data_IF_199841848206
#
_entry.id   IF_199841848206
#
_cell.length_a   1.000
_cell.length_b   1.000
_cell.length_c   1.000
_cell.angle_alpha   90.00
_cell.angle_beta   90.00
_cell.angle_gamma   90.00
#
_symmetry.space_group_name_H-M   'P 1'
#
loop_
_entity.id
_entity.type
_entity.pdbx_description
1 polymer ?
#
# COMPACT_ATOMS: atom_id res chain seq x y z
N UNK A 1 -2.76 -7.72 -8.30
CA UNK A 1 -1.68 -7.80 -7.58
C UNK A 1 -1.05 -6.48 -7.31
N UNK A 2 -0.09 -6.58 -6.34
CA UNK A 2 0.69 -5.63 -5.95
C UNK A 2 1.69 -6.50 -4.79
N UNK A 3 3.24 -5.37 -4.57
CA UNK A 3 3.87 -5.98 -3.97
C UNK A 3 3.62 -5.10 -2.44
N UNK A 4 4.45 -5.86 -0.86
CA UNK A 4 4.00 -5.25 0.20
C UNK A 4 5.30 -4.75 0.29
N UNK A 5 5.78 -3.38 0.55
CA UNK A 5 6.87 -3.03 1.18
C UNK A 5 6.38 -2.96 2.99
N UNK A 6 7.02 -4.79 3.75
CA UNK A 6 6.98 -4.28 5.17
C UNK A 6 8.27 -4.25 5.75
N UNK A 7 7.88 -3.08 6.94
CA UNK A 7 9.33 -2.75 7.85
C UNK A 7 8.70 -3.16 9.13
N UNK A 8 9.77 -4.03 9.53
CA UNK A 8 9.43 -4.06 11.03
C UNK A 8 9.95 -2.43 12.25
N UNK A 9 8.88 -2.51 12.91
CA UNK A 9 9.61 -1.26 13.54
C UNK A 9 9.52 -1.35 15.20
N UNK A 10 8.63 -2.96 15.31
CA UNK A 10 8.51 -3.58 17.35
C UNK A 10 9.31 -4.91 16.69
N UNK A 11 8.60 -5.58 17.76
CA UNK A 11 9.02 -6.97 18.44
C UNK A 11 7.99 -7.86 17.30
N UNK A 12 7.05 -7.71 17.24
CA UNK A 12 5.56 -8.23 16.85
C UNK A 12 5.30 -7.16 15.69
N UNK A 13 5.26 -6.26 15.21
CA UNK A 13 4.78 -5.29 14.40
C UNK A 13 5.61 -4.74 13.07
N UNK A 14 5.11 -4.88 12.13
CA UNK A 14 5.41 -4.00 10.76
C UNK A 14 4.40 -3.71 10.28
N UNK A 15 4.75 -1.93 10.24
CA UNK A 15 4.50 -1.41 8.89
C UNK A 15 4.33 -1.44 7.51
N UNK A 16 3.37 -1.92 6.89
CA UNK A 16 3.02 -2.21 5.47
C UNK A 16 2.50 -0.93 4.12
N UNK A 17 3.19 -1.23 3.34
CA UNK A 17 2.62 -0.16 2.19
C UNK A 17 2.45 -1.69 1.07
N UNK A 18 1.09 -1.40 0.31
CA UNK A 18 1.33 -1.91 -1.19
C UNK A 18 1.97 -1.05 -2.43
N UNK A 19 2.51 -1.89 -2.74
CA UNK A 19 3.13 -1.19 -4.13
C UNK A 19 2.45 -1.76 -4.95
N UNK A 20 1.27 -1.07 -6.41
CA UNK A 20 1.09 -2.12 -6.83
C UNK A 20 1.68 -1.97 -8.18
N UNK A 21 2.82 -1.65 -8.92
CA UNK A 21 3.85 -1.76 -9.72
C UNK A 21 5.36 -1.92 -9.36
N UNK A 22 5.42 -2.64 -8.06
CA UNK A 22 6.35 -3.10 -7.37
C UNK A 22 7.89 -1.94 -7.45
N UNK A 23 8.74 -1.93 -6.64
CA UNK A 23 9.86 -1.14 -6.39
C UNK A 23 10.50 -0.61 -7.68
N UNK A 24 10.60 0.94 -7.64
CA UNK A 24 11.67 1.42 -8.69
C UNK A 24 12.98 1.30 -8.80
N UNK A 25 13.43 0.67 -9.89
CA UNK A 25 14.66 -0.27 -10.28
C UNK A 25 15.44 0.95 -11.61
N UNK A 26 14.50 1.52 -12.24
CA UNK A 26 15.30 1.99 -13.44
C UNK A 26 15.60 3.78 -13.04
N UNK A 27 16.67 3.97 -13.01
CA UNK A 27 16.97 5.91 -12.81
C UNK A 27 16.40 6.30 -13.83
N UNK A 28 15.96 6.09 -14.94
CA UNK A 28 16.19 6.63 -16.43
C UNK A 28 14.37 6.38 -17.06
N UNK A 29 13.77 5.82 -15.79
CA UNK A 29 12.62 5.71 -15.89
C UNK A 29 11.29 7.01 -15.99
N UNK A 30 10.49 6.67 -17.81
CA UNK A 30 9.57 7.81 -17.62
C UNK A 30 9.00 7.75 -16.28
N UNK A 31 8.55 6.87 -15.46
CA UNK A 31 7.36 7.28 -14.34
C UNK A 31 8.20 6.52 -13.19
N UNK A 32 9.09 7.86 -12.51
CA UNK A 32 10.13 7.51 -11.42
C UNK A 32 9.49 7.62 -10.33
N UNK A 33 8.18 8.35 -10.01
CA UNK A 33 7.42 7.49 -9.03
C UNK A 33 6.37 6.55 -9.02
N UNK A 34 6.42 5.87 -7.56
CA UNK A 34 5.14 4.75 -7.46
C UNK A 34 4.01 5.55 -6.39
N UNK A 35 3.41 4.88 -6.30
CA UNK A 35 2.25 5.45 -5.31
C UNK A 35 3.08 4.27 -4.22
N UNK A 36 2.79 4.16 -3.10
CA UNK A 36 3.12 3.54 -2.10
C UNK A 36 1.60 3.49 -1.16
N UNK A 37 1.02 2.69 -1.26
CA UNK A 37 -0.62 2.94 -0.35
C UNK A 37 -0.21 1.97 0.76
N UNK A 38 -0.60 3.01 1.84
CA UNK A 38 -0.57 2.45 3.36
C UNK A 38 -1.46 1.47 3.60
N UNK A 39 -1.51 0.53 4.42
CA UNK A 39 -1.89 -0.70 4.35
C UNK A 39 -2.31 -0.69 5.74
N UNK A 40 -2.62 -1.93 7.13
CA UNK A 40 -2.71 -2.14 8.33
C UNK A 40 -1.51 -2.57 8.42
N UNK A 41 -1.50 -2.28 9.76
CA UNK A 41 -0.19 -3.12 10.65
C UNK A 41 0.06 -4.03 10.76
N UNK A 42 1.10 -5.04 10.56
CA UNK A 42 0.99 -6.58 9.79
C UNK A 42 1.86 -6.98 11.35
N UNK A 43 1.28 -8.15 11.90
CA UNK A 43 2.24 -9.29 12.22
C UNK A 43 3.41 -9.56 11.71
N UNK A 44 4.36 -9.69 12.63
CA UNK A 44 6.13 -10.32 12.36
C UNK A 44 5.90 -11.63 11.45
N UNK A 45 4.93 -12.90 11.51
CA UNK A 45 4.68 -13.73 11.48
C UNK A 45 4.15 -13.82 10.01
N UNK A 46 3.25 -13.07 9.93
CA UNK A 46 2.70 -13.05 8.09
C UNK A 46 3.83 -12.42 7.16
N UNK A 47 4.88 -11.99 7.57
CA UNK A 47 6.58 -11.54 6.63
C UNK A 47 7.22 -12.85 6.30
N UNK A 48 7.18 -13.42 7.21
CA UNK A 48 8.03 -14.84 7.12
C UNK A 48 7.09 -15.99 6.39
N UNK A 49 6.30 -16.54 6.20
CA UNK A 49 5.04 -17.81 5.57
C UNK A 49 4.78 -17.05 4.33
N UNK A 50 4.86 -18.17 3.54
CA UNK A 50 3.89 -18.21 2.29
C UNK A 50 2.95 -18.64 2.41
N UNK A 51 1.75 -18.18 1.78
CA UNK A 51 0.58 -18.78 2.16
C UNK A 51 -0.23 -18.85 0.61
N UNK A 52 -1.12 -19.12 0.29
CA UNK A 52 -2.64 -19.30 -0.46
C UNK A 52 -4.04 -19.38 0.04
N UNK A 53 -4.66 -18.65 -0.67
CA UNK A 53 -6.17 -19.29 -0.15
C UNK A 53 -7.16 -18.89 -1.53
N UNK A 54 -8.14 -19.36 -1.99
CA UNK A 54 -8.87 -18.71 -3.08
C UNK A 54 -9.14 -17.36 -2.73
N UNK A 55 -10.19 -17.21 -1.35
CA UNK A 55 -10.42 -15.56 -0.76
C UNK A 55 -9.05 -14.77 -1.36
N UNK A 56 -7.77 -14.86 -0.24
CA UNK A 56 -6.86 -14.04 -0.58
C UNK A 56 -5.96 -13.67 -1.83
N UNK A 57 -6.09 -15.26 -2.38
CA UNK A 57 -4.86 -15.31 -2.90
C UNK A 57 -3.71 -15.75 -2.50
N UNK A 58 -2.33 -15.62 -3.58
CA UNK A 58 -0.85 -16.43 -3.18
C UNK A 58 -0.25 -15.36 -2.57
N UNK A 59 0.53 -15.59 -1.69
CA UNK A 59 1.31 -14.11 -0.88
C UNK A 59 3.05 -15.23 -1.24
N UNK A 60 3.70 -13.94 -1.55
CA UNK A 60 5.08 -14.89 -1.48
C UNK A 60 6.47 -13.91 -0.90
N UNK A 61 7.22 -14.51 -0.68
CA UNK A 61 8.96 -13.45 -0.56
C UNK A 61 9.06 -13.19 -1.24
N UNK A 62 8.92 -12.36 -1.84
CA UNK A 62 10.01 -11.53 -3.04
C UNK A 62 11.50 -11.51 -2.94
N UNK A 63 11.57 -10.39 -1.58
CA UNK A 63 12.72 -10.56 -1.07
C UNK A 63 12.86 -10.22 0.16
N UNK A 64 14.03 -10.44 1.20
CA UNK A 64 14.07 -10.04 2.95
C UNK A 64 15.19 -9.43 2.96
N UNK A 65 16.02 -9.04 3.97
CA UNK A 65 17.05 -7.88 4.75
C UNK A 65 16.33 -7.19 5.66
N UNK A 66 17.38 -6.88 5.45
CA UNK A 66 17.46 -5.08 6.48
C UNK A 66 17.50 -4.06 6.20
N UNK A 67 16.90 -3.27 6.79
CA UNK A 67 16.81 -1.34 6.16
C UNK A 67 17.58 -0.72 7.22
N UNK A 68 18.18 0.29 6.84
CA UNK A 68 18.58 1.45 7.58
C UNK A 68 18.01 2.88 6.71
N UNK A 69 17.80 3.36 7.94
CA UNK A 69 17.08 4.73 7.79
C UNK A 69 17.87 5.85 7.71
N UNK A 70 18.16 6.75 6.76
CA UNK A 70 19.22 7.58 6.17
C UNK A 70 18.82 8.85 6.92
N UNK A 71 19.18 9.57 7.54
CA UNK A 71 18.73 11.35 7.70
C UNK A 71 18.47 12.12 6.18
N UNK A 72 17.54 12.59 6.88
CA UNK A 72 16.96 13.81 5.75
C UNK A 72 17.79 14.85 5.52
N UNK A 73 18.73 15.23 4.81
CA UNK A 73 19.47 16.69 4.68
C UNK A 73 18.11 18.03 4.09
N UNK A 74 17.79 18.49 5.18
CA UNK A 74 16.70 19.60 5.00
C UNK A 74 17.63 20.37 3.96
N UNK A 75 17.15 20.74 2.89
CA UNK A 75 17.80 21.90 2.16
C UNK A 75 18.50 22.77 2.96
N UNK A 76 19.55 23.61 3.54
CA UNK A 76 19.81 24.32 4.23
C UNK A 76 19.85 25.33 3.47
N UNK A 77 18.61 25.83 3.68
CA UNK A 77 18.41 27.66 3.00
C UNK A 77 19.29 28.38 3.22
N UNK A 78 19.95 28.96 2.20
CA UNK A 78 21.07 29.62 1.96
C UNK A 78 21.21 31.03 3.33
N UNK A 79 21.81 30.58 4.02
CA UNK A 79 22.31 31.62 4.96
C UNK A 79 22.96 32.56 3.88
N UNK A 80 22.15 33.54 3.87
CA UNK A 80 22.74 34.84 3.43
C UNK A 80 23.44 35.73 5.19
N UNK A 81 24.61 35.24 5.04
CA UNK A 81 24.94 36.43 6.15
C UNK A 81 26.22 35.81 6.42
N UNK A 82 27.05 36.55 5.71
CA UNK A 82 28.52 36.63 6.18
C UNK A 82 28.86 37.46 7.51
N UNK A 83 29.05 36.53 8.22
CA UNK A 83 29.94 36.86 9.76
C UNK A 83 29.75 35.50 10.30
N UNK A 84 31.21 34.89 11.27
CA UNK A 84 31.79 34.23 11.90
C UNK A 84 32.07 32.92 11.46
N UNK A 85 32.85 32.60 11.33
CA UNK A 85 33.86 32.04 11.49
C UNK A 85 34.48 31.79 12.77
N UNK A 86 33.76 30.66 13.75
CA UNK A 86 33.66 29.95 14.94
C UNK A 86 33.53 28.56 14.45
N UNK A 87 35.36 27.84 15.15
CA UNK A 87 35.07 26.55 14.77
C UNK A 87 34.14 26.14 15.39
N UNK A 88 33.18 25.82 15.15
CA UNK A 88 32.13 25.22 16.13
C UNK A 88 32.38 23.36 15.77
N UNK A 89 32.96 22.81 16.75
CA UNK A 89 33.50 21.24 16.82
C UNK A 89 32.22 20.67 16.14
N UNK A 90 32.07 20.22 14.98
CA UNK A 90 31.03 19.03 14.67
C UNK A 90 31.21 17.60 15.16
N UNK A 91 30.57 17.91 16.59
CA UNK A 91 29.94 16.87 17.58
C UNK A 91 29.43 16.03 16.58
N UNK A 92 29.78 14.93 16.57
CA UNK A 92 29.37 13.79 15.84
C UNK A 92 28.74 13.28 16.94
N UNK A 93 27.67 13.65 16.88
CA UNK A 93 26.64 13.23 18.18
C UNK A 93 26.51 11.77 17.20
N UNK A 94 27.61 10.41 17.79
CA UNK A 94 26.69 9.40 17.46
C UNK A 94 25.54 9.05 17.74
N UNK A 95 24.61 9.34 16.84
CA UNK A 95 23.53 8.64 16.99
C UNK A 95 23.03 7.38 17.10
N UNK A 96 22.65 7.07 18.76
CA UNK A 96 22.93 6.03 19.21
C UNK A 96 21.47 5.31 18.97
N UNK A 97 20.42 5.68 18.56
CA UNK A 97 19.10 5.86 17.70
C UNK A 97 18.90 4.57 16.84
N UNK A 98 18.26 3.36 17.25
CA UNK A 98 17.77 2.50 16.94
C UNK A 98 17.18 2.70 14.94
N UNK A 99 17.62 2.22 13.87
CA UNK A 99 16.71 1.86 12.92
C UNK A 99 15.31 2.11 13.28
N UNK A 100 14.47 1.45 14.15
CA UNK A 100 13.54 1.29 14.30
C UNK A 100 12.91 2.82 14.85
N UNK A 101 13.38 3.36 15.75
CA UNK A 101 13.13 4.72 16.23
C UNK A 101 13.38 5.72 15.38
N UNK A 102 14.41 5.34 14.27
CA UNK A 102 14.68 6.58 13.73
C UNK A 102 13.30 6.47 12.26
N UNK A 103 12.85 5.10 12.26
CA UNK A 103 11.79 4.75 11.05
C UNK A 103 10.62 5.36 11.84
N UNK A 104 10.50 5.22 12.82
CA UNK A 104 9.22 5.67 13.54
C UNK A 104 9.67 7.53 13.74
N UNK A 105 10.63 8.40 13.70
CA UNK A 105 10.48 9.46 13.29
C UNK A 105 10.61 9.82 12.24
N UNK A 106 10.75 9.66 11.56
CA UNK A 106 10.86 9.29 9.98
C UNK A 106 9.30 9.69 9.20
N UNK A 107 8.67 8.54 9.75
CA UNK A 107 7.68 8.16 9.28
C UNK A 107 6.30 9.34 10.19
N UNK A 108 6.01 9.67 11.61
CA UNK A 108 5.76 11.04 12.12
C UNK A 108 6.11 12.26 11.47
N UNK A 109 7.66 12.17 10.98
CA UNK A 109 7.69 13.24 9.90
C UNK A 109 7.24 13.70 8.21
N UNK A 110 6.42 12.38 8.31
CA UNK A 110 5.68 12.01 6.55
C UNK A 110 6.96 11.97 5.55
N UNK A 111 8.23 11.56 5.84
CA UNK A 111 9.32 11.51 5.20
C UNK A 111 10.39 10.55 5.18
N UNK A 112 10.55 9.25 4.51
CA UNK A 112 11.54 7.89 4.76
C UNK A 112 12.52 8.27 3.96
N UNK A 113 13.75 8.16 4.31
CA UNK A 113 14.67 7.63 3.21
C UNK A 113 15.13 6.13 3.97
N UNK A 114 15.21 5.67 3.05
CA UNK A 114 15.09 3.85 3.35
C UNK A 114 16.77 2.82 2.03
N UNK A 115 17.59 2.91 2.83
CA UNK A 115 18.34 1.53 1.95
C UNK A 115 18.35 0.50 2.85
N UNK A 116 17.56 -0.35 1.65
CA UNK A 116 16.73 -1.27 1.71
C UNK A 116 18.58 -2.93 1.25
N UNK A 117 18.81 -3.81 2.26
CA UNK A 117 19.94 -4.72 2.26
C UNK A 117 18.88 -6.11 1.77
N UNK A 118 18.49 -5.92 0.38
CA UNK A 118 18.05 -7.37 0.11
C UNK A 118 18.97 -8.30 -0.13
N UNK A 119 18.56 -9.57 -0.33
CA UNK A 119 19.04 -10.82 -0.97
C UNK A 119 18.81 -10.22 -2.55
N UNK A 120 17.56 -9.84 -3.13
CA UNK A 120 17.65 -9.42 -4.81
C UNK A 120 17.74 -8.54 -4.94
N UNK A 121 17.23 -7.44 -3.91
CA UNK A 121 18.26 -5.62 -4.77
C UNK A 121 19.24 -6.22 -4.58
N UNK A 122 20.35 -4.78 -5.56
CA UNK A 122 21.29 -4.78 -6.09
C UNK A 122 21.89 -3.76 -4.67
N UNK A 123 23.01 -3.89 -4.23
CA UNK A 123 23.92 -3.25 -2.84
C UNK A 123 23.51 -2.10 -3.11
N UNK A 124 23.29 -0.92 -2.09
CA UNK A 124 22.91 0.38 -2.00
C UNK A 124 21.70 0.47 -2.13
N UNK A 125 20.97 0.19 -3.08
CA UNK A 125 19.46 0.40 -3.25
C UNK A 125 18.95 1.21 -2.16
N UNK A 126 18.13 2.64 -2.28
CA UNK A 126 17.54 3.43 -1.66
C UNK A 126 16.41 4.00 -2.03
N UNK A 127 15.78 3.82 -1.43
CA UNK A 127 14.31 4.69 -1.87
C UNK A 127 13.59 6.07 -0.54
N UNK A 128 13.09 6.76 -1.33
CA UNK A 128 12.49 7.55 -0.82
C UNK A 128 10.78 7.72 -0.51
N UNK A 129 10.21 8.02 0.74
CA UNK A 129 8.96 7.75 0.55
C UNK A 129 8.20 9.12 1.36
N UNK A 130 7.61 9.68 0.34
CA UNK A 130 7.19 11.49 1.46
C UNK A 130 5.70 10.89 1.14
N UNK A 131 4.74 11.52 2.48
CA UNK A 131 3.43 11.42 2.16
C UNK A 131 2.79 13.38 2.17
N UNK A 132 2.40 13.56 1.21
CA UNK A 132 1.89 14.57 0.47
C UNK A 132 0.84 15.46 1.92
N UNK A 133 0.95 16.49 1.87
CA UNK A 133 -0.03 16.59 2.94
C UNK A 133 -1.92 16.82 2.48
N UNK A 134 -1.48 16.91 1.27
CA UNK A 134 -2.57 16.86 0.85
C UNK A 134 -3.84 15.28 0.70
N UNK A 135 -2.49 14.60 1.10
CA UNK A 135 -3.16 12.98 1.21
C UNK A 135 -2.94 12.33 2.95
N UNK A 136 -2.79 13.09 3.61
CA UNK A 136 -2.41 13.05 4.93
C UNK A 136 -3.89 13.33 5.53
N UNK A 137 -5.06 12.90 4.87
CA UNK A 137 -6.09 13.38 5.87
C UNK A 137 -6.11 12.11 6.86
N UNK A 138 -6.09 12.53 8.09
CA UNK A 138 -6.69 11.99 9.15
C UNK A 138 -8.20 10.79 9.10
N UNK A 139 -8.10 10.09 9.40
CA UNK A 139 -9.06 8.54 9.26
C UNK A 139 -10.47 9.05 9.59
N UNK A 140 -10.73 9.97 8.21
CA UNK A 140 -12.87 10.26 8.42
C UNK A 140 -13.40 9.13 8.67
N UNK A 141 -13.99 9.47 9.93
CA UNK A 141 -14.86 8.40 10.37
C UNK A 141 -16.31 8.41 8.71
N UNK A 142 -15.94 6.72 8.28
CA UNK A 142 -16.96 6.80 7.42
C UNK A 142 -18.62 7.28 7.55
N UNK A 143 -18.87 8.31 6.96
CA UNK A 143 -19.68 9.09 7.11
C UNK A 143 -21.14 7.69 6.82
N UNK A 144 -21.78 7.58 7.73
CA UNK A 144 -23.14 6.17 7.70
C UNK A 144 -23.58 6.45 6.57
N UNK A 145 -23.08 5.29 5.96
CA UNK A 145 -24.39 5.17 4.57
C UNK A 145 -25.62 5.56 4.70
N UNK A 146 -26.26 6.79 4.46
CA UNK A 146 -27.61 6.98 4.46
C UNK A 146 -28.50 5.86 3.91
N UNK A 147 -29.54 5.28 4.65
CA UNK A 147 -29.99 4.55 4.17
C UNK A 147 -31.31 5.16 3.57
N UNK A 148 -31.06 4.57 2.11
CA UNK A 148 -31.81 5.09 1.19
C UNK A 148 -33.72 5.44 1.92
N UNK A 149 -34.01 5.91 2.19
CA UNK A 149 -35.89 5.99 2.73
C UNK A 149 -36.10 5.12 1.90
N UNK A 150 -36.92 4.29 1.75
CA UNK A 150 -37.97 3.68 0.71
C UNK A 150 -38.52 5.15 0.86
N UNK A 151 -38.83 5.42 -0.91
CA UNK A 151 -39.79 6.10 -0.71
C UNK A 151 -41.51 5.15 -0.53
N UNK A 152 -41.93 6.12 0.37
CA UNK A 152 -43.40 4.87 0.02
C UNK A 152 -44.09 5.88 -0.94
N UNK A 153 -44.26 4.09 -1.77
CA UNK A 153 -45.56 4.58 -2.94
C UNK A 153 -46.33 4.99 -2.99
N UNK A 154 -47.53 5.26 -1.74
CA UNK A 154 -48.37 6.23 -1.81
C UNK A 154 -48.61 7.63 -1.77
N UNK A 155 -47.32 8.23 -1.98
CA UNK A 155 -47.65 9.55 -2.27
C UNK A 155 -47.07 10.09 -3.78
N UNK A 156 -47.37 9.31 -4.77
CA UNK A 156 -47.19 10.16 -6.10
C UNK A 156 -48.46 11.15 -6.50
N UNK A 157 -48.26 12.68 -6.01
CA UNK A 157 -48.84 13.55 -6.22
C UNK A 157 -49.25 13.90 -7.56
N UNK A 158 -50.13 13.65 -8.54
CA UNK A 158 -50.05 13.98 -10.44
C UNK A 158 -49.97 15.70 -10.18
N UNK A 159 -48.53 15.95 -10.93
CA UNK A 159 -48.24 17.04 -11.17
C UNK A 159 -48.09 16.77 -13.17
N UNK A 160 -48.57 17.23 -13.79
CA UNK A 160 -48.97 17.41 -15.40
C UNK A 160 -47.83 18.03 -16.14
N UNK A 161 -47.48 17.82 -17.37
CA UNK A 161 -46.40 17.78 -18.11
C UNK A 161 -46.30 18.96 -18.50
N UNK A 162 -45.02 19.99 -18.52
CA UNK A 162 -44.45 20.90 -19.91
C UNK A 162 -44.14 20.33 -20.41
N UNK A 163 -44.42 20.83 -21.97
CA UNK A 163 -44.16 20.72 -23.17
C UNK A 163 -43.05 21.43 -23.13
N UNK A 164 -42.02 21.04 -24.08
CA UNK A 164 -40.95 21.11 -25.48
C UNK A 164 -39.79 21.96 -25.33
N UNK A 165 -38.39 21.84 -25.52
CA UNK A 165 -37.89 21.97 -26.96
C UNK A 165 -36.39 21.67 -26.55
N UNK A 166 -35.82 21.51 -27.76
CA UNK A 166 -34.12 21.59 -28.10
C UNK A 166 -33.16 20.30 -27.90
N UNK A 167 -33.50 19.53 -29.08
CA UNK A 167 -32.28 18.68 -29.71
C UNK A 167 -30.87 18.89 -29.06
N UNK A 168 -30.06 17.88 -28.68
CA UNK A 168 -28.99 18.02 -29.71
C UNK A 168 -28.62 15.83 -29.67
N UNK A 169 -28.28 15.39 -30.47
CA UNK A 169 -28.14 13.88 -30.68
C UNK A 169 -26.32 13.75 -30.62
N UNK A 170 -26.55 12.61 -29.81
CA UNK A 170 -25.63 11.18 -30.64
C UNK A 170 -26.13 9.83 -29.28
N UNK A 171 -26.42 9.41 -30.02
CA UNK A 171 -26.52 7.69 -29.34
C UNK A 171 -25.13 6.93 -30.67
N UNK A 172 -24.69 5.75 -29.93
CA UNK A 172 -25.29 4.45 -29.37
C UNK A 172 -24.28 3.66 -28.79
N UNK A 173 -24.80 2.74 -28.12
CA UNK A 173 -25.21 1.02 -28.59
C UNK A 173 -25.38 0.27 -27.42
N UNK A 174 -26.46 -0.58 -27.10
CA UNK A 174 -27.28 -1.61 -26.62
C UNK A 174 -26.57 -2.78 -26.02
N UNK A 175 -26.46 -3.51 -25.34
CA UNK A 175 -26.56 -4.78 -25.02
C UNK A 175 -27.89 -5.15 -24.05
N UNK A 176 -28.45 -6.06 -24.72
CA UNK A 176 -30.06 -6.46 -24.57
C UNK A 176 -30.00 -7.40 -23.06
N UNK A 177 -30.96 -7.35 -22.84
CA UNK A 177 -31.56 -7.90 -21.81
C UNK A 177 -31.87 -9.90 -22.13
N UNK A 178 -31.75 -10.39 -20.80
CA UNK A 178 -32.39 -11.58 -21.26
C UNK A 178 -32.85 -12.09 -19.74
N UNK A 179 -34.11 -12.24 -19.85
CA UNK A 179 -35.36 -12.93 -19.15
C UNK A 179 -35.50 -14.44 -18.52
N UNK A 180 -35.76 -14.76 -16.86
CA UNK A 180 -36.66 -15.88 -17.32
C UNK A 180 -36.27 -16.71 -16.10
N UNK A 181 -37.24 -17.13 -15.01
CA UNK A 181 -37.20 -18.57 -14.41
C UNK A 181 -37.14 -18.53 -13.15
N UNK A 182 -38.60 -18.48 -13.00
CA UNK A 182 -39.72 -18.82 -12.30
C UNK A 182 -39.27 -20.43 -11.24
N UNK A 183 -38.92 -20.55 -10.38
CA UNK A 183 -39.23 -22.03 -10.66
C UNK A 183 -39.51 -22.24 -8.74
N UNK A 184 -40.71 -22.44 -8.19
CA UNK A 184 -41.09 -22.86 -6.94
C UNK A 184 -40.64 -24.32 -6.68
N UNK A 185 -39.85 -24.20 -5.32
CA UNK A 185 -40.09 -25.78 -4.48
C UNK A 185 -39.89 -25.79 -3.43
N UNK A 186 -41.00 -25.69 -2.40
CA UNK A 186 -41.08 -26.78 -1.30
C UNK A 186 -40.29 -26.75 -0.28
N UNK A 187 -40.57 -25.99 0.62
CA UNK A 187 -40.48 -26.87 2.28
C UNK A 187 -39.89 -27.98 2.43
N UNK A 188 -38.63 -27.73 3.60
CA UNK A 188 -37.90 -29.00 4.17
C UNK A 188 -37.66 -28.36 5.74
N UNK A 189 -38.04 -28.36 6.36
CA UNK A 189 -38.12 -27.71 7.78
C UNK A 189 -37.19 -29.03 8.78
N UNK A 190 -35.85 -28.80 8.59
CA UNK A 190 -34.71 -29.30 9.91
C UNK A 190 -33.29 -28.41 9.88
N UNK A 191 -33.72 -27.49 10.22
CA UNK A 191 -32.21 -27.28 10.43
C UNK A 191 -32.09 -25.33 12.16
N UNK A 192 -32.61 -25.70 12.40
CA UNK A 192 -32.77 -24.26 14.11
C UNK A 192 -31.41 -24.10 14.52
N UNK A 193 -30.46 -25.24 14.48
CA UNK A 193 -28.77 -25.44 15.03
C UNK A 193 -27.79 -24.82 14.39
N UNK A 194 -28.02 -24.84 12.93
CA UNK A 194 -26.98 -24.30 12.31
C UNK A 194 -26.77 -22.63 12.15
N UNK A 195 -27.84 -22.03 11.90
CA UNK A 195 -28.56 -20.86 11.82
C UNK A 195 -27.50 -19.65 12.94
N UNK A 196 -28.42 -20.23 14.66
CA UNK A 196 -27.88 -19.64 15.22
C UNK A 196 -25.62 -19.18 15.60
N UNK A 197 -25.24 -20.41 15.46
CA UNK A 197 -24.00 -21.14 15.15
C UNK A 197 -23.36 -19.59 13.69
N UNK A 198 -24.23 -19.61 12.65
CA UNK A 198 -23.19 -18.97 11.51
C UNK A 198 -23.62 -17.61 12.05
N UNK A 199 -24.56 -17.22 12.74
CA UNK A 199 -24.59 -16.02 12.83
C UNK A 199 -24.22 -15.29 13.90
N UNK A 200 -23.68 -16.35 15.32
CA UNK A 200 -22.75 -16.45 16.29
C UNK A 200 -21.32 -15.93 15.44
N UNK A 201 -20.78 -16.80 14.40
CA UNK A 201 -19.67 -17.03 13.92
C UNK A 201 -19.49 -15.39 12.75
N UNK A 202 -20.35 -14.99 12.58
CA UNK A 202 -20.39 -13.86 11.70
C UNK A 202 -20.40 -12.55 12.60
N UNK A 203 -21.33 -12.46 14.07
CA UNK A 203 -21.22 -11.35 14.70
C UNK A 203 -19.45 -11.05 15.61
N UNK A 204 -19.08 -12.37 15.56
CA UNK A 204 -16.88 -12.28 15.84
C UNK A 204 -16.77 -11.75 15.22
N UNK A 205 -16.87 -12.11 13.75
CA UNK A 205 -15.89 -11.69 12.24
C UNK A 205 -16.43 -10.29 12.18
N UNK A 206 -17.35 -9.65 12.86
CA UNK A 206 -17.83 -8.13 12.36
C UNK A 206 -17.18 -7.64 13.56
N UNK A 207 -17.24 -7.41 14.60
CA UNK A 207 -16.47 -7.89 15.20
C UNK A 207 -14.87 -7.15 15.35
N UNK A 208 -14.37 -8.24 15.51
CA UNK A 208 -12.70 -8.23 14.68
C UNK A 208 -12.35 -7.55 13.76
N UNK A 209 -13.47 -7.39 12.35
CA UNK A 209 -13.31 -6.21 11.64
C UNK A 209 -13.63 -4.65 12.17
N UNK A 210 -14.12 -4.37 13.05
CA UNK A 210 -14.32 -3.71 13.97
C UNK A 210 -13.02 -2.87 14.23
N UNK A 211 -12.60 -3.72 15.42
CA UNK A 211 -11.51 -3.75 15.99
C UNK A 211 -10.39 -3.56 15.25
N UNK A 212 -10.23 -4.16 13.76
CA UNK A 212 -8.83 -3.74 12.98
C UNK A 212 -9.12 -3.00 12.62
N UNK A 213 -10.24 -2.11 11.89
CA UNK A 213 -10.67 -1.19 11.86
C UNK A 213 -10.33 0.43 12.24
N UNK A 214 -10.56 0.23 13.83
CA UNK A 214 -9.97 1.28 14.97
C UNK A 214 -9.00 0.96 15.26
N UNK A 215 -7.87 0.00 15.36
CA UNK A 215 -6.58 0.13 15.32
C UNK A 215 -6.04 -0.05 14.36
N UNK A 216 -6.34 0.01 13.08
CA UNK A 216 -5.51 -0.39 11.34
C UNK A 216 -4.38 -1.30 11.65
N UNK A 217 -4.90 -2.25 12.64
CA UNK A 217 -3.66 -3.44 12.74
C UNK A 217 -4.57 -4.52 12.75
N UNK A 218 -3.48 -5.68 12.02
CA UNK A 218 -4.57 -7.24 12.28
C UNK A 218 -3.90 -8.07 13.58
N UNK A 219 -4.60 -9.16 13.96
CA UNK A 219 -4.65 -9.85 15.32
C UNK A 219 -3.11 -9.99 15.24
N UNK A 220 -2.52 -9.89 16.78
CA UNK A 220 -1.41 -10.04 17.25
C UNK A 220 -0.30 -8.93 16.59
N UNK A 221 -0.68 -7.29 16.11
CA UNK A 221 -0.06 -6.81 15.56
C UNK A 221 -0.69 -5.28 16.74
N UNK A 222 0.71 -4.52 17.06
CA UNK A 222 0.24 -3.40 17.57
C UNK A 222 0.35 -2.09 16.58
N UNK A 223 -0.53 -0.91 16.48
CA UNK A 223 -0.34 0.27 15.57
C UNK A 223 0.10 1.78 16.45
N UNK A 224 1.65 0.95 17.13
CA UNK A 224 2.50 2.13 17.94
C UNK A 224 2.97 3.43 17.29
N UNK A 225 2.95 2.90 15.89
CA UNK A 225 3.70 4.22 14.37
C UNK A 225 2.35 5.07 14.24
N UNK A 226 0.98 4.74 14.84
CA UNK A 226 0.30 5.43 14.38
C UNK A 226 0.13 5.52 12.92
N UNK A 227 -0.05 4.38 11.85
CA UNK A 227 -0.31 3.78 10.60
C UNK A 227 -1.92 4.05 10.72
N UNK A 228 -2.06 4.76 9.63
CA UNK A 228 -3.77 5.44 8.79
C UNK A 228 -3.81 4.50 7.55
N UNK A 229 -4.84 3.83 7.43
CA UNK A 229 -4.73 2.79 6.40
C UNK A 229 -5.20 3.77 5.24
N UNK A 230 -5.09 3.00 3.91
CA UNK A 230 -5.30 4.12 2.42
C UNK A 230 -4.87 5.59 2.41
N UNK A 231 -3.92 5.45 3.16
CA UNK A 231 -3.18 7.17 2.88
C UNK A 231 -2.16 6.71 2.02
N UNK A 232 -1.71 7.56 0.82
CA UNK A 232 -1.15 7.37 -0.38
C UNK A 232 0.11 8.28 -0.14
N UNK A 233 0.99 7.45 -0.21
CA UNK A 233 2.49 7.90 0.01
C UNK A 233 3.22 7.80 -1.77
N UNK A 234 4.04 8.79 -1.71
CA UNK A 234 5.07 8.70 -2.76
C UNK A 234 6.12 7.87 -2.66
N UNK A 235 6.79 7.08 -3.11
CA UNK A 235 7.83 6.11 -3.28
C UNK A 235 8.73 6.20 -5.03
N UNK A 236 10.16 6.67 -4.30
CA UNK A 236 10.69 7.13 -5.59
C UNK A 236 12.16 6.84 -5.14
N UNK A 237 12.82 6.13 -6.23
CA UNK A 237 14.34 5.99 -6.36
C UNK A 237 14.61 6.87 -6.02
N UNK A 238 15.85 6.93 -4.86
CA UNK A 238 17.05 8.11 -4.42
C UNK A 238 18.42 7.35 -5.34
N UNK A 239 17.88 8.17 -6.51
CA UNK A 239 19.34 8.29 -7.33
C UNK A 239 20.55 8.37 -6.45
N UNK A 240 20.86 9.59 -6.26
CA UNK A 240 21.78 9.74 -5.61
C UNK A 240 22.87 9.10 -4.48
N UNK A 241 21.99 8.25 -3.38
CA UNK A 241 22.25 7.69 -2.18
C UNK A 241 22.59 6.30 -2.83
N UNK A 242 21.81 6.03 -4.02
CA UNK A 242 21.89 4.71 -4.95
C UNK A 242 23.62 4.76 -5.93
N UNK A 243 24.08 5.32 -5.81
CA UNK A 243 25.31 6.05 -6.50
C UNK A 243 24.87 6.49 -8.19
N UNK A 244 23.63 6.63 -8.53
CA UNK A 244 23.69 7.39 -9.61
C UNK A 244 23.53 8.19 -9.49
N UNK A 245 24.59 8.98 -10.70
CA UNK A 245 24.52 10.38 -11.22
C UNK A 245 24.34 10.79 -12.51
N UNK A 246 24.09 12.12 -13.19
CA UNK A 246 24.06 12.66 -14.48
C UNK A 246 25.20 12.47 -15.08
N UNK A 247 25.33 12.17 -16.14
CA UNK A 247 26.01 12.03 -17.68
C UNK A 247 26.40 13.52 -17.61
N UNK A 248 27.20 14.13 -17.69
CA UNK A 248 27.57 15.55 -18.17
C UNK A 248 27.99 15.45 -19.68
N UNK A 249 28.75 14.16 -20.15
CA UNK A 249 28.93 14.28 -21.84
C UNK A 249 29.03 13.02 -22.23
N UNK A 250 29.34 13.32 -23.79
CA UNK A 250 28.95 11.77 -24.28
C UNK A 250 27.63 11.58 -24.56
N UNK A 251 27.48 10.31 -25.56
CA UNK A 251 25.79 9.94 -26.11
C UNK A 251 25.21 9.50 -24.85
N UNK A 252 25.30 9.45 -23.48
CA UNK A 252 24.25 9.59 -22.30
C UNK A 252 24.53 10.85 -21.67
N UNK A 253 24.66 11.66 -22.34
CA UNK A 253 24.53 13.55 -21.59
C UNK A 253 22.57 13.57 -21.02
N UNK A 254 22.82 14.12 -19.85
CA UNK A 254 21.13 13.98 -19.06
C UNK A 254 20.93 12.89 -18.61
N UNK A 255 21.34 11.63 -18.66
CA UNK A 255 21.03 9.90 -18.14
C UNK A 255 21.23 10.02 -17.00
N UNK A 256 21.03 9.28 -15.93
CA UNK A 256 21.37 8.52 -14.98
C UNK A 256 22.11 7.27 -15.26
N UNK A 257 23.81 7.46 -14.97
CA UNK A 257 24.41 6.38 -14.92
C UNK A 257 25.17 6.21 -13.94
N UNK A 258 25.48 5.10 -13.54
CA UNK A 258 26.68 4.33 -12.33
C UNK A 258 25.75 3.71 -11.85
N UNK A 259 25.94 3.68 -10.49
CA UNK A 259 25.11 2.69 -9.05
C UNK A 259 25.08 1.52 -9.32
N UNK A 260 23.76 1.09 -8.96
CA UNK A 260 23.44 -0.43 -9.33
C UNK A 260 23.36 -0.87 -10.44
N UNK A 261 22.87 -2.19 -11.05
CA UNK A 261 22.26 -2.41 -12.00
C UNK A 261 21.06 -1.64 -11.99
N UNK A 262 20.44 -0.99 -13.38
CA UNK A 262 19.07 -1.19 -13.68
C UNK A 262 17.85 -2.33 -13.08
N UNK A 263 16.73 -2.74 -12.52
CA UNK A 263 15.80 -3.55 -12.69
C UNK A 263 14.15 -3.61 -12.60
N UNK A 264 13.63 -4.58 -13.22
CA UNK A 264 12.00 -4.02 -13.74
C UNK A 264 11.47 -5.22 -12.96
N UNK A 265 10.66 -5.09 -11.95
CA UNK A 265 9.80 -5.89 -11.44
C UNK A 265 8.93 -6.40 -12.22
N UNK A 266 8.56 -7.69 -13.15
CA UNK A 266 8.28 -8.32 -14.00
C UNK A 266 6.74 -9.01 -13.86
N UNK A 267 6.33 -9.39 -12.13
CA UNK A 267 5.12 -9.93 -11.98
C UNK A 267 5.03 -11.08 -11.57
N UNK A 268 3.81 -11.68 -11.38
CA UNK A 268 3.90 -12.71 -10.59
C UNK A 268 3.98 -14.38 -11.46
N UNK A 269 3.41 -13.99 -12.59
CA UNK A 269 3.96 -15.23 -13.66
C UNK A 269 5.47 -15.65 -13.86
N UNK A 270 6.63 -14.29 -13.44
CA UNK A 270 7.88 -14.52 -13.47
C UNK A 270 8.78 -14.71 -12.10
N UNK A 271 8.20 -13.72 -11.42
CA UNK A 271 9.04 -13.46 -9.36
C UNK A 271 8.52 -14.50 -9.13
N UNK A 272 9.75 -15.46 -8.80
CA UNK A 272 9.94 -16.44 -7.80
C UNK A 272 10.14 -15.84 -5.90
N UNK A 273 9.46 -16.71 -5.51
CA UNK A 273 10.10 -16.33 -4.16
C UNK A 273 11.31 -16.79 -3.74
N UNK A 274 12.14 -16.11 -3.07
CA UNK A 274 13.54 -15.96 -2.54
C UNK A 274 13.82 -17.34 -1.42
N UNK A 275 12.84 -17.68 -0.71
CA UNK A 275 12.82 -18.74 0.13
C UNK A 275 12.47 -20.50 -0.60
N UNK A 276 11.07 -20.63 -0.79
CA UNK A 276 10.48 -21.44 -1.52
C UNK A 276 11.30 -21.63 -3.39
N UNK A 277 11.40 -20.60 -3.53
CA UNK A 277 11.86 -20.98 -5.47
C UNK A 277 10.65 -21.01 -6.14
N UNK A 278 9.08 -21.13 -5.23
CA UNK A 278 7.67 -21.09 -5.71
C UNK A 278 7.39 -19.90 -7.08
N UNK A 279 6.60 -19.84 -7.95
CA UNK A 279 5.86 -19.02 -8.22
C UNK A 279 4.61 -18.66 -7.76
N UNK A 280 3.53 -17.82 -7.79
CA UNK A 280 2.64 -17.55 -6.97
C UNK A 280 1.73 -18.27 -7.25
N UNK A 281 1.36 -19.14 -8.70
CA UNK A 281 0.70 -20.37 -9.10
C UNK A 281 0.73 -21.45 -8.62
N UNK A 282 2.03 -21.47 -8.49
CA UNK A 282 2.82 -23.17 -7.59
C UNK A 282 2.09 -23.20 -6.31
N UNK A 283 2.52 -22.02 -5.70
CA UNK A 283 1.83 -21.87 -4.12
C UNK A 283 0.90 -21.72 -4.16
N UNK A 284 -0.29 -21.40 -5.20
CA UNK A 284 -1.91 -21.27 -4.88
C UNK A 284 -2.01 -22.74 -5.22
N UNK A 285 -1.19 -23.87 -5.75
CA UNK A 285 -1.82 -25.10 -6.12
C UNK A 285 -1.77 -26.08 -4.35
N UNK A 286 -1.19 -25.78 -3.80
CA UNK A 286 -1.44 -25.97 -2.43
C UNK A 286 -2.31 -25.54 -1.81
N UNK A 287 -3.20 -24.51 -2.24
CA UNK A 287 -4.69 -24.20 -1.54
C UNK A 287 -5.81 -25.20 -2.21
N UNK A 288 -5.68 -25.76 -3.24
CA UNK A 288 -6.76 -26.93 -3.98
C UNK A 288 -6.17 -28.75 -3.52
N UNK A 289 -5.07 -28.79 -2.51
CA UNK A 289 -5.65 -29.57 -1.88
C UNK A 289 -5.91 -29.56 -0.40
#
# INVERSE_FOLDING_TARGET
MHYDLRLQFSQTSTISFAIPYGLPGNPNSIRPNRMAIETRVHNLWNNLIESASHATGSLLIWDTGEYEVLPYKQPVEARTTDDELSDADTDVQVNTQTDSEKLFAGFQARHLRLRLHGTRLPQGYTISLRLPSANDRGAQPRKPLRKRRRLDPSKVSRRGPPSTDSENESEPAAIKAHRGGNLQLEDDNSNVGTEAQDAALASEAEDEDAMIRSNNAYTGATNTIGSIHQRHWFLTLDRVNTGFHKARTGPDRGRWIGGCEPFVVRGREVERSIVSGRCADEVMADADI
#
